data_IF_211471885325
#
_entry.id   IF_211471885325
#
_cell.length_a   1.000
_cell.length_b   1.000
_cell.length_c   1.000
_cell.angle_alpha   90.00
_cell.angle_beta   90.00
_cell.angle_gamma   90.00
#
_symmetry.space_group_name_H-M   'P 1'
#
loop_
_entity.id
_entity.type
_entity.pdbx_description
1 polymer ?
#
# COMPACT_ATOMS: atom_id res chain seq x y z
N UNK A 1 4.33 -4.20 -19.92
CA UNK A 1 3.45 -3.68 -19.48
C UNK A 1 3.65 -4.45 -17.94
N UNK A 2 4.23 -3.32 -16.81
CA UNK A 2 3.63 -4.25 -15.58
C UNK A 2 2.33 -4.06 -14.79
N UNK A 3 1.93 -5.06 -13.85
CA UNK A 3 0.51 -4.95 -13.61
C UNK A 3 0.95 -4.91 -12.08
N UNK A 4 0.35 -3.68 -11.45
CA UNK A 4 0.26 -3.33 -10.11
C UNK A 4 -1.27 -3.44 -9.88
N UNK A 5 -1.97 -4.24 -8.71
CA UNK A 5 -2.95 -4.16 -7.83
C UNK A 5 -3.00 -3.87 -6.63
N UNK A 6 -3.57 -2.87 -5.94
CA UNK A 6 -3.72 -2.65 -4.85
C UNK A 6 -5.42 -3.50 -4.16
N UNK A 7 -5.11 -4.20 -3.14
CA UNK A 7 -6.40 -4.42 -2.56
C UNK A 7 -6.03 -3.72 -1.23
N UNK A 8 -7.49 -3.00 -1.36
CA UNK A 8 -7.47 -2.27 0.11
C UNK A 8 -9.06 -2.79 0.57
N UNK A 9 -8.65 -2.52 2.24
CA UNK A 9 -9.86 -2.56 3.12
C UNK A 9 -10.96 -1.26 3.07
N UNK A 10 -10.61 -0.24 2.34
CA UNK A 10 -11.62 0.97 1.80
C UNK A 10 -12.59 0.62 1.52
N UNK A 11 -13.52 1.80 1.05
CA UNK A 11 -14.63 1.41 -0.39
C UNK A 11 -14.77 1.22 -1.44
N UNK A 12 -14.94 0.02 -2.10
CA UNK A 12 -15.12 -0.26 -3.29
C UNK A 12 -15.39 1.00 -4.09
N UNK A 13 -16.05 1.80 -3.85
CA UNK A 13 -16.70 3.28 -5.02
C UNK A 13 -15.57 3.99 -4.95
N UNK A 14 -14.62 4.17 -4.62
CA UNK A 14 -12.99 4.79 -4.83
C UNK A 14 -12.03 3.93 -5.66
N UNK A 15 -12.51 2.81 -6.47
CA UNK A 15 -11.99 1.37 -6.95
C UNK A 15 -12.00 2.22 -8.95
N UNK A 16 -10.71 2.06 -9.09
CA UNK A 16 -10.18 3.07 -10.22
C UNK A 16 -9.14 2.11 -10.92
N UNK A 17 -8.96 1.94 -12.20
CA UNK A 17 -7.98 1.70 -13.28
C UNK A 17 -7.23 3.13 -13.81
N UNK A 18 -5.74 2.90 -13.94
CA UNK A 18 -5.29 4.17 -14.84
C UNK A 18 -3.90 3.09 -15.56
N UNK A 19 -3.64 3.96 -16.35
CA UNK A 19 -1.98 3.56 -17.18
C UNK A 19 -1.11 4.75 -16.90
N UNK A 20 -0.12 4.23 -16.48
CA UNK A 20 0.81 5.29 -16.38
C UNK A 20 2.61 4.84 -16.65
N UNK A 21 3.52 5.50 -16.84
CA UNK A 21 4.59 5.89 -17.18
C UNK A 21 5.85 6.14 -16.55
N UNK A 22 6.71 5.31 -16.03
CA UNK A 22 7.09 5.03 -14.45
C UNK A 22 9.03 4.57 -15.19
N UNK A 23 10.06 5.79 -14.91
CA UNK A 23 11.25 4.75 -15.84
C UNK A 23 11.30 4.34 -17.05
N UNK A 24 10.73 4.83 -17.62
CA UNK A 24 10.65 4.01 -19.51
C UNK A 24 9.68 2.97 -19.28
N UNK A 25 8.79 2.66 -18.38
CA UNK A 25 8.08 1.24 -18.20
C UNK A 25 6.83 1.57 -17.91
N UNK A 26 6.00 0.95 -19.12
CA UNK A 26 4.54 1.27 -19.17
C UNK A 26 3.55 0.29 -17.76
N UNK A 27 2.73 0.82 -17.16
CA UNK A 27 2.24 0.06 -15.66
C UNK A 27 0.78 0.32 -16.49
N UNK A 28 0.19 -0.83 -16.04
CA UNK A 28 -1.13 -1.01 -15.42
C UNK A 28 -1.83 -0.92 -14.02
N UNK A 29 -2.77 0.11 -13.55
CA UNK A 29 -2.57 0.01 -12.10
C UNK A 29 -3.83 0.03 -11.97
N UNK A 30 -4.08 -0.70 -10.89
CA UNK A 30 -5.70 -0.88 -10.94
C UNK A 30 -5.91 -0.93 -8.90
N UNK A 31 -6.94 -0.34 -8.30
CA UNK A 31 -7.43 -0.44 -7.08
C UNK A 31 -8.47 -0.95 -7.07
N UNK A 32 -8.72 -2.03 -5.76
CA UNK A 32 -10.38 -2.42 -5.33
C UNK A 32 -9.99 -2.73 -4.07
N UNK A 33 -11.60 -1.98 -3.48
CA UNK A 33 -11.80 -2.08 -1.97
C UNK A 33 -12.48 -3.15 -2.05
N UNK A 34 -12.69 -3.63 -0.76
CA UNK A 34 -13.29 -4.61 -0.24
C UNK A 34 -14.61 -3.94 1.45
N UNK A 35 -14.66 -2.54 1.34
CA UNK A 35 -15.81 -2.17 2.29
C UNK A 35 -15.81 -3.03 3.58
N UNK A 36 -14.46 -2.91 4.06
CA UNK A 36 -14.42 -3.21 5.22
C UNK A 36 -13.86 -4.95 5.54
N UNK A 37 -14.51 -5.43 4.09
CA UNK A 37 -14.17 -6.79 4.22
C UNK A 37 -12.76 -7.88 4.56
N UNK A 38 -12.63 -7.98 5.70
CA UNK A 38 -10.89 -8.73 5.69
C UNK A 38 -10.72 -9.70 4.90
N UNK A 39 -11.56 -11.21 4.80
CA UNK A 39 -11.72 -11.81 3.77
C UNK A 39 -11.82 -11.80 2.56
N UNK A 40 -12.86 -11.07 2.27
CA UNK A 40 -12.33 -10.87 0.86
C UNK A 40 -11.30 -10.13 0.55
N UNK A 41 -10.50 -9.43 1.36
CA UNK A 41 -9.40 -8.94 0.37
C UNK A 41 -8.49 -10.38 0.54
N UNK A 42 -8.32 -11.45 1.47
CA UNK A 42 -7.51 -12.14 1.60
C UNK A 42 -7.70 -12.97 0.04
N UNK A 43 -8.91 -13.45 -0.13
CA UNK A 43 -9.50 -14.17 -1.31
C UNK A 43 -8.75 -13.56 -2.39
N UNK A 44 -9.09 -12.31 -2.65
CA UNK A 44 -8.15 -11.32 -3.80
C UNK A 44 -6.76 -11.48 -3.93
N UNK A 45 -6.53 -11.72 -2.74
CA UNK A 45 -5.07 -12.08 -2.52
C UNK A 45 -4.51 -12.65 -3.11
N UNK A 46 -4.96 -14.06 -2.79
CA UNK A 46 -4.58 -15.40 -3.26
C UNK A 46 -5.23 -15.44 -4.82
N UNK A 47 -6.23 -15.34 -4.91
CA UNK A 47 -6.92 -15.24 -6.39
C UNK A 47 -5.92 -14.37 -7.35
N UNK A 48 -5.33 -13.13 -6.99
CA UNK A 48 -4.46 -12.86 -8.30
C UNK A 48 -3.11 -12.55 -8.13
N UNK A 49 -2.33 -13.81 -6.91
CA UNK A 49 -0.91 -14.12 -6.52
C UNK A 49 -0.39 -14.86 -7.90
N UNK A 50 0.35 -14.19 -8.09
CA UNK A 50 1.15 -14.55 -9.64
C UNK A 50 0.64 -14.16 -10.84
N UNK A 51 -0.59 -13.71 -11.08
CA UNK A 51 -1.22 -12.79 -12.15
C UNK A 51 -0.61 -11.75 -11.89
N UNK A 52 -0.34 -10.85 -11.25
CA UNK A 52 -0.20 -9.53 -11.08
C UNK A 52 1.63 -9.37 -10.96
N UNK A 53 2.33 -8.27 -11.35
CA UNK A 53 3.27 -8.06 -11.14
C UNK A 53 4.06 -7.61 -9.38
N UNK A 54 2.79 -7.26 -8.71
CA UNK A 54 3.01 -6.96 -7.99
C UNK A 54 1.81 -6.59 -6.80
N UNK A 55 1.72 -6.29 -5.79
CA UNK A 55 0.81 -5.55 -5.30
C UNK A 55 1.07 -4.44 -3.80
N UNK A 56 -0.24 -3.56 -4.20
CA UNK A 56 -0.43 -2.47 -3.26
C UNK A 56 -0.94 -2.88 -2.04
N UNK A 57 -0.54 -3.20 -0.48
CA UNK A 57 -1.68 -3.48 0.05
C UNK A 57 -2.18 -1.74 1.29
N UNK A 58 -3.43 -1.70 0.91
CA UNK A 58 -4.28 -0.46 1.32
C UNK A 58 -5.08 -0.67 2.28
N UNK A 59 -5.03 0.37 3.25
CA UNK A 59 -6.05 0.68 4.49
C UNK A 59 -4.97 -0.46 5.93
N UNK A 60 -3.88 -0.62 4.94
CA UNK A 60 -3.07 -1.13 6.52
C UNK A 60 -1.71 -1.29 6.19
N UNK A 61 -0.83 -1.25 7.05
CA UNK A 61 0.52 -1.31 6.77
C UNK A 61 1.02 -2.85 7.29
N UNK A 62 2.70 -3.08 7.19
CA UNK A 62 2.49 -4.28 7.90
C UNK A 62 3.21 -4.28 9.09
N UNK A 63 3.88 -2.95 9.47
CA UNK A 63 4.38 -3.36 10.89
C UNK A 63 3.93 -1.35 10.97
N UNK A 64 3.91 -0.52 12.01
CA UNK A 64 4.43 0.66 12.39
C UNK A 64 5.64 0.68 13.18
N UNK A 65 6.92 1.45 13.06
CA UNK A 65 7.75 2.24 13.47
C UNK A 65 7.85 3.57 14.55
N UNK A 66 8.32 3.09 16.11
CA UNK A 66 8.15 3.65 16.70
C UNK A 66 9.57 3.94 17.78
N UNK A 67 10.27 4.27 18.05
CA UNK A 67 11.14 4.84 18.20
C UNK A 67 12.47 4.05 18.21
N UNK A 68 12.71 3.72 16.62
CA UNK A 68 13.35 2.51 16.05
C UNK A 68 12.83 1.15 16.69
N UNK A 69 11.62 1.22 16.90
CA UNK A 69 11.29 -0.34 17.36
C UNK A 69 9.81 -0.82 16.25
N UNK A 70 9.78 -2.01 15.55
CA UNK A 70 8.80 -2.29 14.76
C UNK A 70 7.71 -3.29 15.28
N UNK A 71 6.63 -2.59 15.68
CA UNK A 71 5.40 -3.14 15.68
C UNK A 71 4.69 -3.66 14.70
N UNK A 72 4.42 -4.97 14.66
CA UNK A 72 3.38 -5.57 13.18
C UNK A 72 2.00 -5.74 13.50
N UNK A 73 1.44 -5.82 12.70
CA UNK A 73 0.05 -6.23 13.03
C UNK A 73 -0.30 -7.62 13.01
N UNK A 74 -1.75 -8.53 13.65
CA UNK A 74 -1.69 -9.83 13.32
C UNK A 74 -2.33 -9.97 11.46
N UNK A 75 -2.93 -9.00 11.26
CA UNK A 75 -3.60 -9.37 9.88
C UNK A 75 -2.83 -8.70 8.74
N UNK A 76 -1.64 -7.77 9.04
CA UNK A 76 -0.43 -7.84 7.77
C UNK A 76 0.20 -9.18 7.73
N UNK A 77 0.38 -10.16 8.90
CA UNK A 77 0.81 -11.27 8.91
C UNK A 77 -0.08 -12.15 7.84
N UNK A 78 -1.25 -12.02 8.16
CA UNK A 78 -2.22 -13.12 7.13
C UNK A 78 -2.36 -12.83 5.64
N UNK A 79 -2.38 -11.24 5.43
CA UNK A 79 -1.81 -10.93 4.04
C UNK A 79 -0.77 -11.65 3.28
N UNK A 80 0.48 -11.20 4.09
CA UNK A 80 1.67 -11.56 3.26
C UNK A 80 1.46 -13.10 3.51
N UNK A 81 0.73 -14.15 4.35
CA UNK A 81 0.77 -15.58 4.06
C UNK A 81 -0.04 -15.95 3.31
N UNK A 82 -0.56 -14.72 2.50
CA UNK A 82 -1.74 -15.11 1.46
C UNK A 82 -1.01 -14.88 0.03
N UNK A 83 -0.18 -13.88 0.00
CA UNK A 83 0.69 -13.70 -1.19
C UNK A 83 1.91 -14.62 -0.96
N UNK A 84 2.20 -15.25 -2.31
CA UNK A 84 3.13 -16.59 -2.27
C UNK A 84 4.21 -15.89 -3.69
N UNK A 85 3.65 -15.76 -4.24
CA UNK A 85 4.61 -15.60 -6.29
C UNK A 85 4.74 -13.97 -6.39
N UNK A 86 3.65 -13.23 -6.15
CA UNK A 86 3.68 -11.72 -6.57
C UNK A 86 4.46 -10.38 -5.66
N UNK A 87 5.19 -9.68 -5.82
CA UNK A 87 5.83 -8.43 -5.06
C UNK A 87 4.78 -8.20 -4.08
N UNK A 88 5.45 -7.37 -3.45
CA UNK A 88 4.25 -6.62 -2.16
C UNK A 88 4.57 -5.79 -1.73
N UNK A 89 3.75 -4.30 -1.69
CA UNK A 89 4.38 -3.54 -1.00
C UNK A 89 3.08 -2.66 -0.24
N UNK A 90 3.33 -2.16 0.86
CA UNK A 90 2.38 -1.29 1.84
C UNK A 90 2.62 0.51 2.03
N UNK A 91 3.67 0.96 1.49
CA UNK A 91 4.18 2.15 1.59
C UNK A 91 5.00 2.63 2.76
N UNK A 92 4.65 1.62 3.81
CA UNK A 92 6.01 2.29 4.76
C UNK A 92 6.99 2.45 4.24
N UNK A 93 7.80 2.19 3.09
CA UNK A 93 9.38 2.56 2.72
C UNK A 93 9.11 4.06 2.27
N UNK A 94 7.82 4.26 1.27
CA UNK A 94 7.75 5.84 0.76
C UNK A 94 7.47 6.44 2.17
N UNK A 95 6.64 6.14 2.86
CA UNK A 95 6.17 7.60 4.30
C UNK A 95 7.53 7.78 5.03
N UNK A 96 8.37 6.50 5.43
CA UNK A 96 9.65 6.58 6.08
C UNK A 96 10.57 7.83 5.27
N UNK A 97 10.90 7.51 3.81
CA UNK A 97 11.50 8.56 3.02
C UNK A 97 11.06 10.47 2.97
N UNK A 98 9.68 10.22 2.59
CA UNK A 98 8.91 11.53 2.53
C UNK A 98 7.90 12.06 4.08
N UNK A 99 7.70 11.54 5.30
CA UNK A 99 7.22 12.22 6.11
C UNK A 99 8.32 12.98 6.78
N UNK A 100 9.74 12.79 7.14
CA UNK A 100 10.52 14.33 7.33
C UNK A 100 10.24 15.58 6.49
N UNK A 101 10.47 15.50 4.99
CA UNK A 101 9.89 16.12 3.98
C UNK A 101 9.31 17.06 4.30
N UNK A 102 8.01 16.17 4.49
CA UNK A 102 6.23 16.98 4.53
C UNK A 102 6.51 17.78 5.88
N UNK A 103 7.16 17.62 6.84
CA UNK A 103 7.62 18.65 7.96
C UNK A 103 8.33 20.22 7.75
N UNK A 104 9.41 19.30 7.01
CA UNK A 104 10.52 20.71 6.51
C UNK A 104 8.99 21.99 5.22
N UNK A 105 8.66 20.89 4.83
CA UNK A 105 7.79 22.02 3.50
C UNK A 105 6.83 22.64 4.47
N UNK A 106 6.36 22.17 5.62
CA UNK A 106 4.91 22.39 6.04
C UNK A 106 5.69 23.78 6.79
N UNK A 107 6.56 23.71 7.36
CA UNK A 107 7.63 24.76 8.23
C UNK A 107 7.88 26.17 7.45
N UNK A 108 8.27 25.56 5.99
CA UNK A 108 8.87 26.49 5.01
C UNK A 108 7.32 27.20 4.61
N UNK A 109 5.97 26.82 4.69
CA UNK A 109 4.81 27.31 4.04
C UNK A 109 4.38 28.27 5.53
N UNK A 110 5.27 28.47 7.06
CA UNK A 110 4.74 29.02 7.71
C UNK A 110 3.98 28.15 8.64
N UNK A 111 3.99 27.21 8.99
CA UNK A 111 2.83 26.13 9.15
C UNK A 111 4.26 26.13 10.78
N UNK A 112 3.68 26.44 11.77
CA UNK A 112 4.22 25.77 13.17
C UNK A 112 3.89 24.62 13.30
N UNK A 113 4.52 23.73 13.93
CA UNK A 113 4.29 22.19 14.58
C UNK A 113 4.80 22.39 15.55
N UNK A 114 3.83 21.99 16.49
CA UNK A 114 3.38 21.79 17.90
C UNK A 114 3.68 20.05 18.52
N UNK A 115 4.49 19.24 19.47
CA UNK A 115 4.41 18.18 19.68
C UNK A 115 3.86 17.81 21.02
#
# INVERSE_FOLDING_TARGET
>A
MKKVLSISLGSCTRDHTTKADFLGEHFWISRRGTDGDFEKALQLYREYDGKVDAFGVGGTEFYQLVAGRRYYWRDARRIREAIKISKVGDGNGLKHLLAPYALQALEEHGIELAG
#
